data_IF_522243308017
#
_entry.id   IF_522243308017
#
_cell.length_a   1.000
_cell.length_b   1.000
_cell.length_c   1.000
_cell.angle_alpha   90.00
_cell.angle_beta   90.00
_cell.angle_gamma   90.00
#
_symmetry.space_group_name_H-M   'P 1'
#
loop_
_entity.id
_entity.type
_entity.pdbx_description
1 polymer ?
#
# COMPACT_ATOMS: atom_id res chain seq x y z
N UNK A 1 41.60 -0.60 32.11
CA UNK A 1 40.49 -0.09 30.47
C UNK A 1 39.14 -0.86 32.15
N UNK A 2 39.01 -1.88 32.00
CA UNK A 2 38.09 -2.83 32.82
C UNK A 2 36.82 -1.59 33.31
N UNK A 3 36.94 -0.59 34.84
CA UNK A 3 36.30 0.70 35.14
C UNK A 3 35.82 1.12 34.51
N UNK A 4 36.01 1.47 32.97
CA UNK A 4 35.32 2.39 32.34
C UNK A 4 34.48 1.86 31.25
N UNK A 5 34.72 0.91 30.87
CA UNK A 5 33.65 -0.16 30.44
C UNK A 5 32.35 -0.67 31.06
N UNK A 6 32.68 -0.84 32.81
CA UNK A 6 31.55 -1.23 33.54
C UNK A 6 30.87 0.06 33.75
N UNK A 7 31.69 1.17 33.64
CA UNK A 7 30.30 2.70 33.73
C UNK A 7 29.39 2.80 33.13
N UNK A 8 30.55 2.73 31.35
CA UNK A 8 29.48 2.85 30.58
C UNK A 8 27.90 2.16 30.12
N UNK A 9 28.30 0.82 30.69
CA UNK A 9 27.33 -0.27 30.67
C UNK A 9 26.11 0.09 31.94
N UNK A 10 26.53 0.29 32.96
CA UNK A 10 25.56 1.42 34.11
C UNK A 10 24.75 2.07 33.81
N UNK A 11 25.69 3.50 32.57
CA UNK A 11 25.08 4.89 32.38
C UNK A 11 23.45 3.92 31.22
N UNK A 12 23.98 3.37 30.92
CA UNK A 12 22.83 2.95 29.02
C UNK A 12 21.79 1.92 30.06
N UNK A 13 21.97 1.36 30.63
CA UNK A 13 20.88 0.77 31.57
C UNK A 13 19.82 1.47 31.85
N UNK A 14 20.69 2.83 32.73
CA UNK A 14 20.02 3.86 33.49
C UNK A 14 19.17 4.88 32.44
N UNK A 15 19.86 4.98 31.22
CA UNK A 15 19.07 5.72 30.17
C UNK A 15 17.89 4.87 30.05
N UNK A 16 17.68 3.11 29.50
CA UNK A 16 17.16 3.01 28.67
C UNK A 16 15.95 2.39 30.25
N UNK A 17 16.08 2.71 31.41
CA UNK A 17 15.15 2.36 32.54
C UNK A 17 14.29 4.22 32.65
N UNK A 18 14.94 5.11 32.16
CA UNK A 18 14.76 6.52 32.14
C UNK A 18 13.82 6.55 30.73
N UNK A 19 14.05 5.82 29.59
CA UNK A 19 13.45 6.06 28.30
C UNK A 19 11.98 5.46 29.13
N UNK A 20 12.15 4.03 29.48
CA UNK A 20 10.70 2.97 29.95
C UNK A 20 9.86 3.98 30.82
N UNK A 21 10.07 4.60 31.71
CA UNK A 21 9.68 5.82 32.80
C UNK A 21 8.61 6.88 32.05
N UNK A 22 9.18 7.31 30.73
CA UNK A 22 9.30 8.90 29.73
C UNK A 22 7.68 7.91 29.04
N UNK A 23 7.70 6.75 28.89
CA UNK A 23 6.82 5.71 27.65
C UNK A 23 5.72 5.51 28.74
N UNK A 24 5.66 4.91 29.94
CA UNK A 24 4.85 4.67 31.12
C UNK A 24 3.80 6.39 31.74
N UNK A 25 5.00 7.33 31.52
CA UNK A 25 3.69 8.56 31.55
C UNK A 25 3.20 9.20 31.01
N UNK A 26 3.76 8.66 29.52
CA UNK A 26 2.71 8.99 28.46
C UNK A 26 1.41 8.26 27.94
N UNK A 27 1.54 6.80 29.09
CA UNK A 27 0.37 6.08 28.77
C UNK A 27 -0.73 6.34 30.39
N UNK A 28 0.27 6.63 31.39
CA UNK A 28 -0.89 7.13 32.90
C UNK A 28 -2.09 7.90 32.02
N UNK A 29 -2.08 8.96 31.44
CA UNK A 29 -3.00 9.85 31.43
C UNK A 29 -4.10 9.56 30.14
N UNK A 30 -3.59 8.71 29.48
CA UNK A 30 -4.63 7.80 28.45
C UNK A 30 -5.18 6.71 29.10
N UNK A 31 -4.89 6.03 30.15
CA UNK A 31 -5.76 4.95 31.30
C UNK A 31 -7.03 5.66 31.79
N UNK A 32 -6.36 7.23 31.92
CA UNK A 32 -7.57 7.71 32.78
C UNK A 32 -8.89 8.51 32.47
N UNK A 33 -8.51 8.49 31.19
CA UNK A 33 -9.29 9.13 29.63
C UNK A 33 -10.79 7.54 29.69
N UNK A 34 -9.71 6.58 29.56
CA UNK A 34 -10.83 5.48 29.33
C UNK A 34 -12.01 4.65 30.02
N UNK A 35 -12.79 6.45 31.21
CA UNK A 35 -13.39 5.75 32.20
C UNK A 35 -15.15 6.35 31.63
N UNK A 36 -15.10 7.55 30.71
CA UNK A 36 -15.65 8.46 31.01
C UNK A 36 -16.48 9.22 29.20
N UNK A 37 -16.25 8.32 28.23
CA UNK A 37 -16.49 8.58 27.10
C UNK A 37 -17.49 7.53 26.14
N UNK A 38 -18.82 7.76 26.42
CA UNK A 38 -19.83 6.98 25.51
C UNK A 38 -20.69 7.52 24.22
N UNK A 39 -21.03 7.53 23.08
CA UNK A 39 -21.89 7.66 22.06
C UNK A 39 -21.56 8.58 20.96
N UNK A 40 -21.73 8.66 19.72
CA UNK A 40 -21.90 7.75 18.74
C UNK A 40 -22.43 8.07 17.16
N UNK A 41 -21.91 7.18 16.84
CA UNK A 41 -22.74 7.16 15.40
C UNK A 41 -22.43 7.74 14.10
N UNK A 42 -22.01 7.88 13.01
CA UNK A 42 -22.41 6.60 12.09
C UNK A 42 -22.08 6.84 10.63
N UNK A 43 -22.05 5.87 10.09
CA UNK A 43 -22.24 5.21 8.25
C UNK A 43 -21.29 5.92 7.35
N UNK A 44 -20.72 5.04 6.11
CA UNK A 44 -21.52 4.05 5.47
C UNK A 44 -20.59 3.19 4.59
N UNK A 45 -20.69 2.16 4.25
CA UNK A 45 -20.80 0.79 2.84
C UNK A 45 -21.07 -0.47 3.01
N UNK A 46 -21.70 -0.84 2.15
CA UNK A 46 -22.41 -1.96 1.50
C UNK A 46 -21.73 -3.31 0.91
N UNK A 47 -21.76 -4.76 1.90
CA UNK A 47 -21.92 -5.86 1.81
C UNK A 47 -22.26 -6.38 3.06
N UNK A 48 -23.68 -7.28 3.13
CA UNK A 48 -24.64 -7.71 4.52
C UNK A 48 -23.65 -7.78 5.38
N UNK A 49 -24.06 -6.71 6.08
CA UNK A 49 -24.37 -6.87 7.91
C UNK A 49 -23.32 -7.23 8.99
N UNK A 50 -21.62 -7.05 8.65
CA UNK A 50 -20.78 -6.70 9.80
C UNK A 50 -20.90 -5.25 10.22
N UNK A 51 -21.40 -4.54 11.08
CA UNK A 51 -21.84 -3.32 11.75
C UNK A 51 -20.11 -3.15 12.36
N UNK A 52 -19.55 -1.81 11.90
CA UNK A 52 -17.97 -1.66 12.65
C UNK A 52 -18.35 -2.48 14.27
N UNK A 53 -16.87 -2.28 14.49
CA UNK A 53 -16.96 -2.76 16.59
C UNK A 53 -17.44 -1.14 16.79
N UNK A 54 -17.99 -1.05 18.38
CA UNK A 54 -18.32 -0.49 18.80
C UNK A 54 -16.97 0.95 18.81
N UNK A 55 -17.27 2.17 18.78
CA UNK A 55 -16.46 3.22 19.40
C UNK A 55 -15.40 3.28 20.52
N UNK A 56 -14.53 3.18 20.26
CA UNK A 56 -13.70 3.04 21.48
C UNK A 56 -13.62 1.65 22.12
N UNK A 57 -14.09 0.38 21.23
CA UNK A 57 -13.46 -0.74 21.54
C UNK A 57 -12.16 -1.19 21.81
N UNK A 58 -11.93 -2.19 22.28
CA UNK A 58 -10.15 -2.67 22.39
C UNK A 58 -10.06 -2.72 21.47
N UNK A 59 -10.59 -3.33 20.04
CA UNK A 59 -10.05 -3.92 18.76
C UNK A 59 -9.85 -2.18 18.47
N UNK A 60 -10.59 -1.53 18.19
CA UNK A 60 -10.50 -0.13 18.08
C UNK A 60 -9.39 0.78 18.03
N UNK A 61 -9.23 0.21 19.87
CA UNK A 61 -8.18 1.55 20.80
C UNK A 61 -6.97 0.94 19.94
N UNK A 62 -6.85 -0.92 19.50
CA UNK A 62 -5.82 -1.43 19.59
C UNK A 62 -5.16 -0.93 18.07
N UNK A 63 -6.10 -0.87 17.07
CA UNK A 63 -6.02 -0.68 15.58
C UNK A 63 -5.35 0.93 15.45
N UNK A 64 -6.15 1.70 16.01
CA UNK A 64 -6.00 3.53 16.19
C UNK A 64 -4.25 3.39 16.74
N UNK A 65 -3.66 2.79 17.70
CA UNK A 65 -2.41 2.74 18.31
C UNK A 65 -1.26 2.22 17.21
N UNK A 66 -2.50 1.32 16.64
CA UNK A 66 -1.22 0.15 15.55
C UNK A 66 -1.18 1.01 14.47
N UNK A 67 -1.92 1.65 13.79
CA UNK A 67 -1.86 2.78 12.79
C UNK A 67 -1.12 4.04 13.25
N UNK A 68 -1.04 4.66 14.26
CA UNK A 68 -0.26 5.73 14.96
C UNK A 68 1.45 5.33 14.74
N UNK A 69 1.47 3.68 14.88
CA UNK A 69 2.84 3.04 15.37
C UNK A 69 3.48 3.37 14.36
N UNK A 70 2.81 2.87 12.93
CA UNK A 70 3.38 2.61 11.56
C UNK A 70 3.83 4.01 11.13
N UNK A 71 2.18 4.63 11.23
CA UNK A 71 1.80 5.97 10.35
C UNK A 71 2.34 7.34 10.65
N UNK A 72 2.16 7.25 12.13
CA UNK A 72 2.66 9.34 12.63
C UNK A 72 3.61 10.18 12.02
N UNK A 73 5.07 9.45 11.58
CA UNK A 73 5.61 10.15 11.15
C UNK A 73 5.43 11.05 9.77
N UNK A 74 3.91 10.45 9.24
CA UNK A 74 3.68 10.85 7.65
C UNK A 74 2.23 10.88 7.70
N UNK A 75 1.83 11.05 8.82
CA UNK A 75 0.24 11.09 8.59
C UNK A 75 -0.79 11.46 9.92
N UNK A 76 -1.14 12.22 9.30
CA UNK A 76 -2.60 12.42 10.63
C UNK A 76 -3.62 11.22 10.54
N UNK A 77 -4.00 10.17 11.72
CA UNK A 77 -5.11 9.51 11.71
C UNK A 77 -6.18 9.82 12.23
N UNK A 78 -7.12 10.14 10.99
CA UNK A 78 -8.76 11.19 11.54
C UNK A 78 -9.24 9.62 12.17
N UNK A 79 -9.95 8.77 11.73
CA UNK A 79 -10.61 7.72 11.98
C UNK A 79 -9.91 6.16 11.62
N UNK A 80 -10.67 5.89 12.62
CA UNK A 80 -10.54 3.66 12.46
C UNK A 80 -11.79 3.03 12.62
N UNK A 81 -11.89 2.50 11.55
CA UNK A 81 -13.54 1.18 11.95
C UNK A 81 -12.43 -0.17 11.65
N UNK A 82 -13.51 -1.03 12.43
CA UNK A 82 -12.69 -2.17 12.52
C UNK A 82 -13.90 -3.22 12.72
N UNK A 83 -14.03 -4.42 11.83
CA UNK A 83 -14.86 -4.91 11.19
C UNK A 83 -14.14 -6.78 11.77
N UNK A 84 -15.18 -7.60 12.61
CA UNK A 84 -14.79 -8.98 12.78
C UNK A 84 -14.73 -9.50 10.64
N UNK A 85 -13.74 -9.95 10.65
CA UNK A 85 -13.43 -10.61 9.10
C UNK A 85 -13.45 -12.37 9.13
N UNK A 86 -13.56 -13.06 8.08
CA UNK A 86 -13.95 -14.59 8.35
C UNK A 86 -13.40 -14.74 6.77
N UNK A 87 -12.07 -15.37 6.85
CA UNK A 87 -11.62 -15.62 5.40
C UNK A 87 -12.78 -17.13 5.04
N UNK A 88 -12.94 -17.09 4.03
CA UNK A 88 -13.82 -18.45 3.40
C UNK A 88 -13.31 -19.54 3.12
N UNK A 89 -11.55 -19.16 3.18
CA UNK A 89 -10.68 -20.25 2.30
C UNK A 89 -9.83 -20.59 3.68
N UNK A 90 -9.78 -20.39 4.98
CA UNK A 90 -9.06 -20.69 5.94
C UNK A 90 -9.26 -21.48 7.40
N UNK A 91 -8.86 -22.59 7.50
CA UNK A 91 -8.83 -23.60 8.73
C UNK A 91 -8.07 -22.38 9.67
N UNK A 92 -8.25 -21.74 10.49
CA UNK A 92 -7.88 -20.67 11.48
C UNK A 92 -7.93 -21.59 13.10
N UNK A 93 -6.99 -21.14 13.89
CA UNK A 93 -7.12 -21.72 15.12
C UNK A 93 -7.78 -21.00 16.51
N UNK A 94 -7.99 -21.51 17.37
CA UNK A 94 -8.75 -20.95 18.40
C UNK A 94 -8.83 -19.59 18.76
N UNK A 95 -7.02 -19.14 18.68
CA UNK A 95 -6.03 -18.07 19.07
C UNK A 95 -6.32 -17.27 17.83
N UNK A 96 -6.84 -17.34 16.78
CA UNK A 96 -6.17 -16.36 15.48
C UNK A 96 -7.85 -15.87 15.32
N UNK A 97 -7.72 -14.30 14.58
CA UNK A 97 -8.79 -13.83 14.50
C UNK A 97 -8.24 -12.77 13.37
N UNK A 98 -9.66 -12.57 12.24
CA UNK A 98 -9.42 -11.33 11.30
C UNK A 98 -10.21 -10.44 11.28
N UNK A 99 -9.26 -9.16 10.92
CA UNK A 99 -9.61 -7.83 11.44
C UNK A 99 -9.81 -7.54 9.75
N UNK A 100 -11.16 -6.80 9.69
CA UNK A 100 -10.99 -5.94 7.97
C UNK A 100 -10.43 -4.39 8.46
N UNK A 101 -9.90 -3.71 8.04
CA UNK A 101 -10.01 -2.47 9.30
C UNK A 101 -9.34 -1.45 7.95
N UNK A 102 -10.30 -0.65 8.36
CA UNK A 102 -10.25 0.73 7.66
C UNK A 102 -10.03 1.85 8.55
N UNK A 103 -8.92 2.56 7.25
CA UNK A 103 -7.98 3.47 8.13
C UNK A 103 -8.25 5.13 7.27
N UNK A 104 -9.14 6.15 7.99
CA UNK A 104 -8.73 7.31 7.14
C UNK A 104 -7.10 7.96 7.78
N UNK A 105 -6.85 8.41 6.84
CA UNK A 105 -5.33 8.67 7.14
C UNK A 105 -4.96 10.40 6.31
N UNK A 106 -4.44 11.31 6.64
CA UNK A 106 -4.14 12.44 5.77
C UNK A 106 -2.70 12.55 5.73
N UNK A 107 -1.61 13.15 5.06
CA UNK A 107 -0.75 13.77 4.95
C UNK A 107 -0.37 14.76 5.66
N UNK A 108 0.35 15.14 7.06
CA UNK A 108 0.98 15.89 7.48
C UNK A 108 1.69 16.58 6.54
N UNK A 109 1.69 17.01 5.52
CA UNK A 109 2.22 18.14 4.59
C UNK A 109 1.55 18.91 4.10
N UNK A 110 1.41 19.96 4.26
CA UNK A 110 0.89 21.27 3.74
C UNK A 110 1.32 21.65 2.30
N UNK A 111 2.17 21.38 1.32
CA UNK A 111 3.11 21.41 0.02
C UNK A 111 3.66 20.05 -0.17
N UNK A 112 3.35 19.99 -1.60
CA UNK A 112 4.17 18.43 -1.61
C UNK A 112 5.66 18.74 -2.02
N UNK A 113 6.41 19.88 -1.60
CA UNK A 113 7.80 20.31 -1.72
C UNK A 113 8.32 19.82 -0.36
N UNK A 114 7.51 19.33 0.82
CA UNK A 114 7.94 18.74 1.97
C UNK A 114 8.09 17.36 1.82
N UNK A 115 7.56 16.87 1.09
CA UNK A 115 7.49 15.31 0.76
C UNK A 115 9.17 14.54 0.80
N UNK A 116 9.58 13.86 1.20
CA UNK A 116 10.77 13.31 1.41
C UNK A 116 11.46 13.17 -0.01
N UNK A 117 10.30 12.57 -1.05
CA UNK A 117 10.51 11.89 -2.46
C UNK A 117 10.94 13.22 -3.24
N UNK A 118 10.13 14.08 -3.00
CA UNK A 118 10.34 15.50 -3.91
C UNK A 118 11.52 16.15 -3.57
N UNK A 119 12.10 16.19 -2.36
CA UNK A 119 13.14 16.41 -1.82
C UNK A 119 14.38 16.12 -2.68
N UNK A 120 14.40 14.56 -2.67
CA UNK A 120 15.38 13.43 -3.53
C UNK A 120 15.05 14.11 -4.82
N UNK A 121 14.52 14.23 -5.71
CA UNK A 121 14.03 14.40 -6.86
C UNK A 121 14.63 16.50 -6.96
N UNK A 122 14.54 17.16 -6.02
CA UNK A 122 14.75 18.46 -6.64
C UNK A 122 16.53 18.53 -6.40
N UNK A 123 17.09 17.71 -5.39
CA UNK A 123 18.67 17.18 -5.54
C UNK A 123 19.47 16.58 -6.84
N UNK A 124 18.66 15.60 -7.38
CA UNK A 124 19.01 15.31 -8.58
C UNK A 124 19.27 16.05 -9.78
N UNK A 125 17.74 16.98 -10.16
CA UNK A 125 17.22 18.55 -10.77
C UNK A 125 18.82 19.23 -10.65
N UNK A 126 19.13 19.65 -9.35
CA UNK A 126 20.60 20.40 -9.09
C UNK A 126 21.21 19.86 -9.42
N UNK A 127 21.63 18.54 -9.02
CA UNK A 127 23.08 17.62 -9.69
C UNK A 127 23.20 17.61 -11.13
N UNK A 128 22.10 17.36 -11.87
CA UNK A 128 22.05 17.69 -13.61
C UNK A 128 21.87 19.04 -14.02
N UNK A 129 21.72 20.29 -13.67
CA UNK A 129 22.39 21.72 -13.91
C UNK A 129 21.89 21.49 -15.42
N UNK A 130 21.36 22.53 -15.53
CA UNK A 130 20.18 22.94 -16.93
C UNK A 130 19.51 21.78 -17.59
N UNK A 131 19.35 20.72 -17.44
CA UNK A 131 18.81 19.47 -18.30
C UNK A 131 17.11 19.54 -17.81
N UNK A 132 16.68 19.88 -19.35
CA UNK A 132 15.25 20.08 -19.44
C UNK A 132 14.97 18.82 -19.02
N UNK A 133 15.37 17.62 -19.06
CA UNK A 133 14.37 16.58 -19.08
C UNK A 133 14.02 16.27 -17.43
N UNK A 134 15.25 16.84 -16.49
CA UNK A 134 15.55 16.53 -15.03
C UNK A 134 14.48 17.59 -15.07
N UNK A 135 14.26 18.64 -14.91
CA UNK A 135 12.98 19.54 -14.98
C UNK A 135 11.63 19.31 -15.03
N UNK A 136 11.61 18.87 -16.72
CA UNK A 136 10.26 18.62 -16.66
C UNK A 136 9.72 17.32 -15.67
N UNK A 137 10.45 16.44 -15.69
CA UNK A 137 10.24 14.87 -14.91
C UNK A 137 9.78 15.70 -13.18
N UNK A 138 10.61 16.33 -12.79
CA UNK A 138 10.38 16.91 -11.80
C UNK A 138 9.11 17.95 -11.50
N UNK A 139 9.12 18.60 -12.76
CA UNK A 139 7.99 19.58 -12.55
C UNK A 139 6.05 18.31 -12.85
N UNK A 140 6.33 17.29 -14.07
CA UNK A 140 5.11 16.46 -13.89
C UNK A 140 5.23 15.71 -12.61
N UNK A 141 6.17 15.10 -11.82
CA UNK A 141 5.58 14.05 -10.90
C UNK A 141 5.39 15.26 -9.55
N UNK A 142 5.70 16.30 -9.41
CA UNK A 142 5.54 17.11 -8.67
C UNK A 142 3.92 17.87 -8.80
N UNK A 143 3.79 18.03 -10.15
CA UNK A 143 2.41 17.92 -10.45
C UNK A 143 0.98 17.00 -9.94
N UNK A 144 1.67 15.51 -10.18
CA UNK A 144 0.70 14.72 -10.03
C UNK A 144 0.55 14.26 -7.88
N UNK A 145 1.92 14.42 -7.54
CA UNK A 145 1.30 14.80 -6.11
C UNK A 145 0.50 15.57 -5.68
N UNK A 146 0.43 16.68 -6.21
CA UNK A 146 -0.05 17.25 -5.30
C UNK A 146 -1.75 17.28 -4.86
N UNK A 147 -2.59 16.24 -5.57
CA UNK A 147 -3.30 15.70 -5.46
C UNK A 147 -3.52 15.42 -3.92
N UNK A 148 -2.37 14.50 -3.55
CA UNK A 148 -2.46 14.64 -2.12
C UNK A 148 -2.38 15.08 -0.94
N UNK A 149 -2.13 16.07 -1.40
CA UNK A 149 -2.11 17.30 -0.30
C UNK A 149 -3.09 17.97 -0.05
N UNK A 150 -2.87 17.56 1.64
CA UNK A 150 -4.48 18.42 1.91
C UNK A 150 -5.78 17.13 2.01
N UNK A 151 -5.67 16.25 0.92
CA UNK A 151 -6.71 15.17 1.41
C UNK A 151 -6.47 13.93 2.24
N UNK A 152 -8.03 13.68 2.74
CA UNK A 152 -7.77 12.65 3.53
C UNK A 152 -7.66 11.22 2.14
N UNK A 153 -7.26 10.02 3.02
CA UNK A 153 -6.91 8.80 1.70
C UNK A 153 -7.96 8.04 3.01
N UNK A 154 -8.44 6.80 2.26
CA UNK A 154 -9.33 5.96 2.68
C UNK A 154 -8.23 4.62 2.40
N UNK A 155 -7.61 3.77 3.32
CA UNK A 155 -6.75 2.40 3.28
C UNK A 155 -7.57 1.28 3.95
N UNK A 156 -7.62 0.28 3.18
CA UNK A 156 -8.32 -1.12 3.88
C UNK A 156 -7.20 -1.86 3.90
N UNK A 157 -7.06 -2.69 4.99
CA UNK A 157 -6.22 -3.97 5.24
C UNK A 157 -6.89 -4.66 5.67
N UNK A 158 -7.01 -6.32 5.85
CA UNK A 158 -7.34 -7.26 6.57
C UNK A 158 -5.77 -8.19 6.97
N UNK A 159 -6.32 -7.67 8.59
CA UNK A 159 -5.26 -7.97 9.51
C UNK A 159 -5.53 -9.61 10.13
N UNK A 160 -4.34 -10.03 10.13
CA UNK A 160 -4.60 -11.45 10.85
C UNK A 160 -3.64 -10.90 12.23
N UNK A 161 -4.86 -11.58 13.47
CA UNK A 161 -3.88 -11.69 14.75
C UNK A 161 -4.13 -13.09 14.85
N UNK A 162 -2.53 -13.33 15.34
CA UNK A 162 -2.47 -14.62 16.53
C UNK A 162 -2.10 -14.21 18.37
N UNK A 163 -2.89 -14.55 19.00
CA UNK A 163 -3.08 -14.71 20.43
C UNK A 163 -2.40 -15.26 20.95
N UNK A 164 -1.42 -14.79 21.96
CA UNK A 164 -0.71 -15.24 22.48
C UNK A 164 -1.37 -16.03 23.85
N UNK A 165 -2.28 -15.20 24.39
CA UNK A 165 -3.53 -15.40 25.59
C UNK A 165 -4.58 -14.77 24.95
N UNK A 166 -5.67 -15.62 25.07
CA UNK A 166 -7.01 -15.44 23.68
C UNK A 166 -7.43 -14.26 24.62
N UNK A 167 -7.92 -13.17 23.57
CA UNK A 167 -8.74 -12.02 23.26
C UNK A 167 -7.70 -11.15 23.77
N UNK A 168 -6.47 -11.52 23.84
CA UNK A 168 -5.37 -10.36 25.10
C UNK A 168 -4.56 -9.54 23.91
N UNK A 169 -4.32 -8.68 23.45
CA UNK A 169 -3.75 -7.44 22.67
C UNK A 169 -2.51 -7.32 23.30
N UNK A 170 -2.01 -7.33 24.62
CA UNK A 170 -0.85 -7.10 25.09
C UNK A 170 0.56 -7.69 24.32
N UNK A 171 0.01 -9.31 24.02
CA UNK A 171 1.63 -10.07 23.51
C UNK A 171 0.58 -11.19 21.94
N UNK A 172 0.95 -10.30 20.74
CA UNK A 172 -0.17 -10.73 19.44
C UNK A 172 1.21 -10.94 18.69
N UNK A 173 0.83 -11.62 17.63
CA UNK A 173 1.56 -11.64 16.26
C UNK A 173 0.65 -11.01 15.65
N UNK A 174 0.89 -10.15 14.79
CA UNK A 174 -0.46 -9.28 13.85
C UNK A 174 0.66 -9.27 12.03
N UNK A 175 -0.12 -9.76 11.10
CA UNK A 175 0.28 -10.53 9.73
C UNK A 175 -1.04 -9.69 8.67
N UNK A 176 -0.52 -9.29 7.57
CA UNK A 176 -1.23 -8.86 6.64
C UNK A 176 -1.13 -10.35 5.37
N UNK A 177 -1.80 -10.13 4.56
CA UNK A 177 -2.01 -11.04 3.57
C UNK A 177 -1.54 -10.08 2.43
N UNK A 178 -0.72 -10.81 1.25
CA UNK A 178 -0.39 -10.22 -0.07
C UNK A 178 -0.96 -10.77 -1.47
N UNK A 179 -0.57 -12.27 -1.24
CA UNK A 179 -1.72 -13.11 -2.21
C UNK A 179 -2.01 -14.50 -1.16
N UNK A 180 -0.71 -14.96 -1.23
CA UNK A 180 -0.57 -16.64 -0.88
C UNK A 180 0.43 -16.70 0.41
N UNK A 181 1.38 -15.38 0.76
CA UNK A 181 1.51 -15.72 1.98
C UNK A 181 1.35 -14.30 2.82
N UNK A 182 1.74 -14.70 4.26
CA UNK A 182 1.59 -13.98 5.51
C UNK A 182 2.46 -13.29 5.78
N UNK A 183 2.56 -12.39 5.71
CA UNK A 183 3.93 -11.31 6.78
C UNK A 183 3.19 -10.78 7.77
N UNK A 184 4.79 -10.03 8.25
CA UNK A 184 4.70 -8.97 9.38
C UNK A 184 3.77 -7.63 9.17
N UNK A 185 2.75 -7.32 9.77
CA UNK A 185 1.90 -6.35 9.44
C UNK A 185 2.73 -5.03 9.45
N UNK A 186 4.30 -4.68 10.11
CA UNK A 186 4.92 -4.09 9.94
C UNK A 186 5.77 -3.49 8.99
N UNK A 187 5.98 -4.43 8.14
CA UNK A 187 6.27 -4.15 6.82
C UNK A 187 5.42 -3.03 5.85
N UNK A 188 4.17 -3.12 6.43
CA UNK A 188 3.13 -1.31 6.40
C UNK A 188 3.95 -0.29 6.33
N UNK A 189 5.18 0.01 7.59
CA UNK A 189 5.91 1.15 8.06
C UNK A 189 6.44 1.63 6.62
N UNK A 190 6.25 3.10 6.46
CA UNK A 190 6.64 3.57 5.63
C UNK A 190 8.47 3.66 5.45
N UNK A 191 8.80 3.80 4.44
CA UNK A 191 10.95 3.86 4.58
C UNK A 191 11.10 4.57 5.29
N UNK A 192 12.40 4.97 6.13
CA UNK A 192 12.78 6.33 6.37
C UNK A 192 12.94 7.12 5.74
N UNK A 193 12.74 8.48 5.94
CA UNK A 193 13.13 9.78 5.08
C UNK A 193 14.47 9.55 3.95
N UNK A 194 15.56 9.54 3.97
CA UNK A 194 16.66 9.19 3.64
C UNK A 194 16.30 8.20 2.59
N UNK A 195 15.51 6.84 2.65
CA UNK A 195 15.59 5.92 1.27
C UNK A 195 14.73 6.66 0.76
N UNK A 196 13.24 7.89 0.90
CA UNK A 196 12.80 7.82 -0.08
C UNK A 196 12.90 9.11 -0.36
N UNK A 197 14.02 9.78 0.09
CA UNK A 197 15.22 11.18 -0.93
C UNK A 197 15.52 10.33 -2.09
N UNK A 198 16.46 8.66 -1.24
CA UNK A 198 17.12 8.45 -2.75
C UNK A 198 16.62 7.82 -3.77
N UNK A 199 15.25 7.63 -3.40
CA UNK A 199 14.45 6.82 -4.34
C UNK A 199 13.76 8.13 -5.18
N UNK A 200 13.50 9.37 -4.85
CA UNK A 200 13.09 10.57 -5.68
C UNK A 200 14.67 10.86 -6.19
N UNK A 201 15.74 10.69 -6.17
CA UNK A 201 17.35 10.86 -6.61
C UNK A 201 17.15 10.11 -8.06
N UNK A 202 16.89 9.09 -8.18
CA UNK A 202 17.14 8.22 -8.34
C UNK A 202 16.16 7.72 -9.73
N UNK A 203 14.43 8.31 -9.41
CA UNK A 203 13.67 8.39 -10.54
C UNK A 203 13.77 9.55 -11.35
N UNK A 204 14.93 10.50 -11.05
CA UNK A 204 15.18 11.52 -11.72
C UNK A 204 16.54 11.04 -12.65
N UNK A 205 17.02 10.68 -11.90
CA UNK A 205 18.23 10.02 -12.72
C UNK A 205 18.18 9.02 -13.35
N UNK A 206 17.16 8.05 -13.69
CA UNK A 206 16.38 7.15 -14.34
C UNK A 206 16.11 7.91 -15.86
N UNK A 207 15.06 9.02 -15.74
CA UNK A 207 14.74 9.61 -16.92
C UNK A 207 15.56 9.99 -17.63
N UNK A 208 16.57 11.07 -16.62
CA UNK A 208 17.62 11.52 -17.78
C UNK A 208 18.64 10.80 -18.34
N UNK A 209 18.60 9.64 -17.83
CA UNK A 209 19.66 8.29 -18.50
C UNK A 209 18.84 7.85 -19.54
N UNK A 210 17.54 7.65 -19.73
CA UNK A 210 16.70 6.96 -20.56
C UNK A 210 16.20 7.59 -21.93
N UNK A 211 15.73 7.00 -22.57
CA UNK A 211 14.93 7.48 -24.01
C UNK A 211 13.90 6.70 -23.90
N UNK A 212 13.11 6.65 -23.43
CA UNK A 212 11.38 6.03 -23.12
C UNK A 212 10.51 6.71 -24.44
N UNK A 213 10.11 6.13 -25.16
CA UNK A 213 8.87 6.50 -26.03
C UNK A 213 7.75 6.75 -25.22
N UNK A 214 7.29 8.09 -25.11
CA UNK A 214 6.42 8.26 -24.51
C UNK A 214 4.90 7.48 -25.54
N UNK A 215 3.55 7.18 -23.98
CA UNK A 215 2.53 6.62 -24.72
C UNK A 215 1.55 7.37 -24.02
N UNK A 216 0.26 7.01 -25.05
CA UNK A 216 -0.73 7.99 -24.40
C UNK A 216 -1.34 6.86 -23.89
N UNK A 217 -1.55 7.33 -22.37
CA UNK A 217 -1.89 6.47 -21.69
C UNK A 217 -2.78 7.24 -20.38
N UNK A 218 -3.88 7.74 -20.25
CA UNK A 218 -4.68 7.73 -19.32
C UNK A 218 -4.81 7.09 -17.79
N UNK A 219 -4.08 8.10 -16.58
CA UNK A 219 -4.10 7.49 -15.55
C UNK A 219 -5.66 7.30 -14.97
N UNK A 220 -6.10 8.46 -15.16
CA UNK A 220 -7.47 8.88 -14.32
C UNK A 220 -8.52 7.81 -14.87
N UNK A 221 -8.70 7.61 -16.06
CA UNK A 221 -9.57 6.39 -16.96
C UNK A 221 -9.38 5.29 -15.83
N UNK A 222 -8.05 4.76 -15.67
CA UNK A 222 -7.51 3.60 -15.69
C UNK A 222 -7.73 3.25 -14.20
N UNK A 223 -7.47 4.35 -13.26
CA UNK A 223 -8.30 4.21 -11.94
C UNK A 223 -9.14 4.19 -11.85
N UNK A 224 -9.92 5.05 -12.65
CA UNK A 224 -11.83 5.22 -12.50
C UNK A 224 -12.26 3.72 -13.15
N UNK A 225 -11.84 3.13 -13.69
CA UNK A 225 -12.64 1.53 -14.07
C UNK A 225 -11.80 0.78 -12.91
N UNK A 226 -10.45 0.73 -12.02
CA UNK A 226 -10.13 -0.11 -11.23
C UNK A 226 -10.98 -0.44 -10.16
N UNK A 227 -11.30 1.26 -9.26
CA UNK A 227 -12.14 1.73 -8.45
C UNK A 227 -13.83 1.18 -8.64
N UNK A 228 -14.19 1.00 -9.84
CA UNK A 228 -15.59 0.73 -10.61
C UNK A 228 -16.28 -0.34 -9.93
N UNK A 229 -14.87 -1.11 -10.54
CA UNK A 229 -14.85 -2.66 -11.11
C UNK A 229 -14.22 -3.55 -9.91
N UNK A 230 -14.14 -3.40 -8.62
CA UNK A 230 -13.87 -4.15 -7.07
C UNK A 230 -14.53 -3.68 -6.18
N UNK A 231 -14.32 -4.35 -4.97
CA UNK A 231 -15.02 -4.89 -3.66
C UNK A 231 -14.32 -5.08 -2.83
N UNK A 232 -14.31 -4.92 -1.75
CA UNK A 232 -14.00 -5.22 -0.41
C UNK A 232 -14.70 -6.15 0.45
N UNK A 233 -15.25 -7.39 -0.13
CA UNK A 233 -15.98 -8.27 0.29
C UNK A 233 -16.21 -8.50 1.38
N UNK A 234 -16.86 -8.27 2.60
CA UNK A 234 -17.09 -8.98 4.27
C UNK A 234 -17.60 -10.27 4.21
N UNK A 235 -16.29 -11.29 4.14
CA UNK A 235 -16.00 -12.49 5.26
C UNK A 235 -16.81 -13.53 3.54
N UNK A 236 -16.14 -12.80 2.46
CA UNK A 236 -16.01 -13.72 1.39
C UNK A 236 -14.47 -13.58 0.45
N UNK A 237 -14.37 -14.11 -0.15
CA UNK A 237 -12.62 -13.94 -1.46
C UNK A 237 -12.95 -13.08 -2.38
N UNK A 238 -14.17 -13.00 -2.97
CA UNK A 238 -14.56 -11.60 -4.29
C UNK A 238 -15.95 -11.75 -4.11
N UNK A 239 -16.22 -10.57 -4.67
CA UNK A 239 -17.82 -9.90 -4.58
C UNK A 239 -17.67 -10.25 -6.50
N UNK A 240 -17.89 -11.70 -7.69
CA UNK A 240 -18.00 -11.33 -8.89
C UNK A 240 -19.01 -10.39 -9.24
N UNK A 241 -20.16 -9.77 -8.56
CA UNK A 241 -21.12 -8.97 -9.43
C UNK A 241 -20.85 -7.87 -9.34
N UNK A 242 -19.80 -7.13 -8.65
CA UNK A 242 -19.41 -5.83 -9.04
C UNK A 242 -17.93 -5.90 -10.22
N UNK A 243 -17.88 -7.08 -10.96
CA UNK A 243 -16.86 -7.16 -11.93
C UNK A 243 -17.75 -7.08 -13.18
N UNK A 244 -16.47 -6.54 -14.15
CA UNK A 244 -17.14 -5.84 -15.35
C UNK A 244 -18.18 -7.32 -16.38
N UNK A 245 -19.40 -7.44 -16.27
CA UNK A 245 -20.15 -8.33 -17.16
C UNK A 245 -19.68 -8.31 -18.39
N UNK A 246 -18.72 -7.36 -19.08
CA UNK A 246 -18.51 -7.11 -21.09
C UNK A 246 -17.40 -8.39 -20.71
N UNK A 247 -16.52 -8.77 -19.28
CA UNK A 247 -15.50 -9.74 -19.66
C UNK A 247 -15.70 -11.13 -19.15
N UNK A 248 -15.45 -12.14 -19.52
CA UNK A 248 -14.90 -13.30 -19.27
C UNK A 248 -14.22 -13.42 -17.61
N UNK A 249 -14.96 -14.17 -16.51
CA UNK A 249 -14.19 -14.09 -15.18
C UNK A 249 -13.33 -15.67 -15.28
N UNK A 250 -12.44 -15.40 -14.63
CA UNK A 250 -11.62 -16.66 -14.23
C UNK A 250 -11.06 -17.07 -12.89
N UNK A 251 -11.03 -18.16 -12.34
CA UNK A 251 -10.99 -18.67 -10.94
C UNK A 251 -9.41 -17.15 -10.32
N UNK A 252 -8.39 -17.32 -11.23
CA UNK A 252 -7.67 -16.30 -11.35
C UNK A 252 -7.52 -15.15 -12.13
N UNK A 253 -8.15 -13.81 -11.69
CA UNK A 253 -8.69 -13.13 -12.57
C UNK A 253 -7.67 -11.99 -12.31
N UNK A 254 -7.13 -11.90 -11.92
CA UNK A 254 -5.42 -10.94 -11.10
C UNK A 254 -5.05 -10.05 -12.73
N UNK A 255 -4.92 -11.00 -13.61
CA UNK A 255 -3.91 -10.75 -14.68
C UNK A 255 -5.11 -10.29 -15.95
N UNK A 256 -6.28 -10.81 -16.19
CA UNK A 256 -7.81 -10.36 -16.65
C UNK A 256 -8.35 -9.02 -15.83
N UNK A 257 -7.75 -8.65 -15.06
CA UNK A 257 -8.57 -7.40 -14.54
C UNK A 257 -7.54 -6.34 -14.37
N UNK A 258 -6.34 -6.51 -14.27
CA UNK A 258 -5.50 -5.33 -14.23
C UNK A 258 -5.28 -5.22 -15.80
N UNK A 259 -5.26 -5.98 -16.80
CA UNK A 259 -5.18 -5.93 -18.33
C UNK A 259 -6.59 -4.95 -18.64
N UNK A 260 -7.35 -5.02 -17.88
CA UNK A 260 -8.77 -3.95 -18.62
C UNK A 260 -8.75 -3.10 -17.93
N UNK A 261 -7.95 -2.74 -16.82
CA UNK A 261 -7.83 -1.32 -16.31
C UNK A 261 -6.64 -0.61 -17.01
N UNK A 262 -5.77 -1.60 -17.64
CA UNK A 262 -4.88 -0.88 -18.67
C UNK A 262 -5.78 -0.56 -20.04
N UNK A 263 -6.30 -1.20 -20.29
CA UNK A 263 -7.07 -1.05 -21.85
C UNK A 263 -7.86 0.26 -21.63
N UNK A 264 -8.90 0.28 -20.52
CA UNK A 264 -9.61 1.43 -20.17
C UNK A 264 -8.83 3.12 -19.84
N UNK A 265 -7.33 2.56 -19.76
CA UNK A 265 -6.56 3.83 -19.75
C UNK A 265 -6.17 4.08 -21.07
N UNK A 266 -6.26 3.34 -21.96
CA UNK A 266 -6.49 3.87 -23.50
C UNK A 266 -4.85 3.11 -24.06
N UNK A 267 -4.55 1.67 -23.65
CA UNK A 267 -3.99 1.41 -24.34
C UNK A 267 -4.32 0.05 -25.53
N UNK A 268 -4.47 0.24 -26.46
CA UNK A 268 -4.98 -0.46 -27.51
C UNK A 268 -4.88 -2.12 -27.85
N UNK A 269 -6.01 -2.47 -28.01
CA UNK A 269 -5.63 -4.37 -27.96
C UNK A 269 -4.41 -4.24 -29.15
N UNK A 270 -3.86 -5.31 -29.53
CA UNK A 270 -2.93 -6.16 -30.45
C UNK A 270 -3.20 -7.65 -30.73
N UNK A 271 -2.61 -8.00 -31.75
CA UNK A 271 -2.89 -9.45 -31.92
C UNK A 271 -2.33 -10.45 -31.18
N UNK A 272 -1.29 -10.05 -30.12
CA UNK A 272 -1.07 -10.58 -28.79
C UNK A 272 -1.49 -9.87 -27.50
N UNK A 273 -2.16 -8.83 -27.60
CA UNK A 273 -2.17 -8.93 -26.50
C UNK A 273 -3.91 -8.15 -26.81
N UNK A 274 -4.47 -8.69 -26.18
CA UNK A 274 -6.62 -8.72 -26.78
C UNK A 274 -7.50 -9.45 -25.43
N UNK A 275 -8.48 -9.24 -25.32
CA UNK A 275 -9.44 -9.82 -24.20
C UNK A 275 -9.43 -11.28 -24.83
N UNK A 276 -9.50 -11.96 -23.37
CA UNK A 276 -8.96 -13.81 -23.51
C UNK A 276 -7.79 -14.33 -23.91
N UNK A 277 -6.74 -13.23 -24.29
CA UNK A 277 -5.47 -13.81 -25.28
C UNK A 277 -4.39 -14.32 -23.91
N UNK A 278 -4.04 -15.33 -24.13
CA UNK A 278 -2.68 -15.64 -23.17
C UNK A 278 -2.02 -14.55 -22.04
N UNK A 279 -1.77 -13.51 -23.36
CA UNK A 279 -0.58 -12.57 -22.37
C UNK A 279 -1.91 -11.32 -21.49
N UNK A 280 -2.85 -11.41 -22.25
CA UNK A 280 -4.07 -11.19 -21.25
C UNK A 280 -4.50 -11.14 -19.73
N UNK A 281 -4.49 -12.71 -19.89
CA UNK A 281 -4.75 -13.43 -18.79
C UNK A 281 -4.23 -13.85 -17.84
N UNK A 282 -2.78 -13.64 -18.24
CA UNK A 282 -1.67 -14.58 -17.42
C UNK A 282 -0.95 -13.19 -16.48
N UNK A 283 -0.50 -13.79 -15.43
CA UNK A 283 0.97 -12.61 -15.27
C UNK A 283 1.99 -12.19 -15.64
N UNK A 284 2.33 -13.09 -16.31
CA UNK A 284 3.94 -13.00 -16.77
C UNK A 284 5.08 -12.46 -15.60
N UNK A 285 4.84 -13.09 -14.77
CA UNK A 285 5.83 -13.29 -13.36
C UNK A 285 7.08 -14.06 -14.01
N UNK A 286 8.37 -13.29 -13.85
CA UNK A 286 9.11 -13.49 -14.51
C UNK A 286 10.06 -14.64 -13.49
N UNK A 287 9.84 -15.72 -12.63
CA UNK A 287 9.98 -16.93 -11.69
C UNK A 287 9.23 -17.91 -13.06
N UNK A 288 8.76 -17.56 -13.72
CA UNK A 288 8.08 -18.60 -14.99
C UNK A 288 8.38 -18.54 -16.20
N UNK A 289 8.23 -19.28 -17.36
CA UNK A 289 8.48 -18.82 -18.95
C UNK A 289 7.48 -18.57 -19.18
N UNK A 290 6.49 -18.41 -18.85
CA UNK A 290 5.07 -18.25 -19.22
C UNK A 290 4.65 -16.45 -19.85
N UNK A 291 4.64 -16.32 -20.68
CA UNK A 291 4.61 -14.80 -21.11
C UNK A 291 2.88 -14.69 -20.44
N UNK A 292 2.93 -13.28 -20.22
CA UNK A 292 1.81 -12.13 -19.14
C UNK A 292 2.02 -10.57 -20.06
N UNK A 293 1.02 -9.95 -18.95
CA UNK A 293 1.10 -8.83 -18.79
C UNK A 293 2.22 -8.17 -18.35
N UNK A 294 3.23 -8.43 -17.25
CA UNK A 294 4.22 -8.12 -16.84
C UNK A 294 5.25 -7.93 -17.76
N UNK A 295 5.66 -9.06 -18.53
CA UNK A 295 6.96 -9.34 -19.23
C UNK A 295 6.51 -8.54 -20.70
N UNK A 296 4.96 -8.72 -21.30
CA UNK A 296 4.70 -8.03 -22.74
C UNK A 296 4.67 -6.21 -22.04
N UNK A 297 4.35 -5.75 -20.79
CA UNK A 297 4.23 -4.27 -20.92
C UNK A 297 5.80 -3.92 -21.36
N UNK A 298 6.67 -4.29 -20.49
CA UNK A 298 8.12 -3.96 -20.18
C UNK A 298 8.61 -3.98 -21.49
N UNK A 299 8.24 -5.58 -22.58
CA UNK A 299 8.99 -5.63 -23.59
C UNK A 299 8.56 -4.60 -25.07
N UNK A 300 7.18 -4.13 -25.13
CA UNK A 300 6.89 -3.03 -25.61
C UNK A 300 7.16 -1.93 -25.23
N UNK A 301 7.94 -1.80 -23.96
CA UNK A 301 7.83 -0.53 -23.28
C UNK A 301 7.18 0.41 -23.39
N UNK A 302 5.68 -0.25 -22.80
CA UNK A 302 4.70 0.93 -22.20
C UNK A 302 4.94 0.83 -21.00
N UNK A 303 4.98 0.16 -20.00
CA UNK A 303 5.54 0.34 -18.91
C UNK A 303 7.24 0.17 -18.41
N UNK A 304 7.59 0.57 -17.74
CA UNK A 304 9.10 0.74 -17.03
C UNK A 304 9.18 0.01 -15.95
N UNK A 305 9.74 -0.31 -14.97
CA UNK A 305 10.11 -1.23 -13.75
C UNK A 305 10.93 0.19 -12.98
N UNK A 306 10.10 0.50 -11.66
CA UNK A 306 10.70 1.44 -10.84
C UNK A 306 10.25 0.73 -9.10
N UNK A 307 10.77 1.77 -8.55
CA UNK A 307 10.96 1.70 -6.68
C UNK A 307 9.41 1.60 -6.80
N UNK A 308 9.03 1.50 -5.15
CA UNK A 308 7.74 1.78 -4.54
C UNK A 308 7.40 3.37 -4.64
N UNK A 309 8.10 4.39 -4.24
CA UNK A 309 8.07 5.51 -4.19
C UNK A 309 7.70 6.55 -5.43
N UNK A 310 8.19 5.71 -6.42
CA UNK A 310 8.19 6.45 -7.89
C UNK A 310 7.27 5.67 -8.61
N UNK A 311 6.64 4.46 -8.53
CA UNK A 311 5.47 4.40 -9.29
C UNK A 311 4.24 5.38 -8.68
N UNK A 312 3.44 5.15 -9.84
CA UNK A 312 2.40 6.02 -10.01
C UNK A 312 1.11 5.26 -10.16
N UNK A 313 0.28 6.25 -9.45
CA UNK A 313 -1.45 6.02 -9.74
C UNK A 313 -1.80 5.33 -11.35
N UNK A 314 -2.54 4.32 -11.75
CA UNK A 314 -2.31 3.54 -13.10
C UNK A 314 -1.24 2.86 -13.27
N UNK A 315 -0.60 2.82 -12.52
CA UNK A 315 0.86 1.21 -12.75
C UNK A 315 0.40 0.49 -12.13
N UNK A 316 0.71 -0.93 -12.29
CA UNK A 316 0.39 -2.16 -11.33
C UNK A 316 1.91 -2.92 -11.17
N UNK A 317 1.43 -3.75 -9.81
CA UNK A 317 2.63 -4.05 -9.18
C UNK A 317 2.61 -5.84 -9.69
N UNK A 318 3.53 -6.73 -9.80
CA UNK A 318 3.83 -8.25 -9.89
C UNK A 318 4.47 -8.05 -8.60
N UNK A 319 4.09 -9.24 -8.30
CA UNK A 319 4.54 -10.28 -6.83
C UNK A 319 4.98 -11.77 -7.70
N UNK A 320 6.10 -11.39 -7.79
CA UNK A 320 7.48 -12.19 -8.76
C UNK A 320 7.05 -13.57 -7.70
N UNK A 321 7.18 -13.84 -6.93
CA UNK A 321 7.11 -15.41 -5.87
C UNK A 321 5.70 -15.93 -6.30
N UNK A 322 4.57 -15.37 -6.33
CA UNK A 322 3.39 -15.48 -6.38
C UNK A 322 2.23 -15.83 -7.11
N UNK A 323 3.12 -14.71 -8.64
CA UNK A 323 2.57 -14.85 -10.11
C UNK A 323 1.18 -14.10 -10.18
N UNK A 324 1.39 -12.86 -9.00
CA UNK A 324 0.34 -12.05 -8.72
C UNK A 324 0.59 -10.76 -9.43
N UNK A 325 -1.01 -10.24 -9.59
CA UNK A 325 -0.37 -8.87 -10.15
C UNK A 325 -1.83 -7.97 -9.52
N UNK A 326 -1.19 -6.50 -9.06
CA UNK A 326 -1.97 -5.80 -8.34
C UNK A 326 -2.01 -4.70 -9.23
N UNK A 327 -3.31 -3.04 -9.37
CA UNK A 327 -3.35 -2.13 -10.13
C UNK A 327 -3.56 -1.08 -8.88
N UNK A 328 -2.47 -0.27 -9.18
CA UNK A 328 -2.16 1.07 -8.23
C UNK A 328 -3.30 1.83 -8.43
N UNK A 329 -3.61 2.45 -7.54
CA UNK A 329 -4.94 3.21 -7.42
C UNK A 329 -4.19 4.50 -6.76
N UNK A 330 -3.58 4.30 -5.97
CA UNK A 330 -2.77 5.34 -5.19
C UNK A 330 -1.32 5.41 -5.01
N UNK A 331 -0.73 6.56 -5.28
CA UNK A 331 0.56 6.80 -5.11
C UNK A 331 1.19 7.97 -4.17
N UNK A 332 1.34 7.93 -3.16
CA UNK A 332 1.44 9.58 -2.53
C UNK A 332 2.94 9.80 -2.17
N UNK A 333 3.79 8.73 -2.92
CA UNK A 333 5.29 8.91 -2.50
C UNK A 333 5.73 7.94 -1.11
N UNK A 334 4.43 7.61 -0.15
CA UNK A 334 5.36 7.38 0.95
C UNK A 334 4.19 5.97 1.38
N UNK A 335 3.01 6.20 0.46
CA UNK A 335 2.40 4.45 0.46
C UNK A 335 1.34 4.73 -0.56
N UNK A 336 1.60 3.22 -1.01
CA UNK A 336 0.63 3.07 -2.20
C UNK A 336 -0.65 2.35 -1.81
N UNK A 337 -1.70 2.16 -2.31
CA UNK A 337 -2.99 1.63 -2.24
C UNK A 337 -3.04 1.70 -3.27
N UNK A 338 -3.85 -0.30 -3.58
CA UNK A 338 -4.14 -1.25 -4.81
C UNK A 338 -5.62 -1.56 -4.59
N UNK A 339 -5.95 -1.93 -5.93
CA UNK A 339 -7.03 -2.63 -6.35
C UNK A 339 -6.84 -3.80 -6.92
N UNK A 340 -7.05 -5.31 -6.94
CA UNK A 340 -7.03 -6.38 -6.78
C UNK A 340 -8.50 -6.97 -6.80
N UNK A 341 -8.16 -8.25 -8.19
CA UNK A 341 -9.35 -9.59 -8.42
C UNK A 341 -8.39 -11.00 -7.31
N UNK A 342 -9.20 -11.58 -8.02
CA UNK A 342 -8.65 -12.77 -7.24
C UNK A 342 -9.16 -12.87 -5.72
N UNK A 343 -8.88 -12.20 -4.91
CA UNK A 343 -9.05 -11.58 -3.97
C UNK A 343 -9.61 -10.35 -3.83
N UNK A 344 -10.87 -10.30 -3.78
CA UNK A 344 -11.18 -8.66 -4.19
C UNK A 344 -10.32 -7.95 -2.81
N UNK A 345 -9.63 -6.31 -3.35
CA UNK A 345 -8.93 -5.61 -2.57
C UNK A 345 -9.49 -4.43 -3.40
N UNK A 346 -9.89 -3.08 -2.33
CA UNK A 346 -9.96 -2.23 -3.27
C UNK A 346 -9.75 -1.44 -2.17
N UNK A 347 -8.43 -0.28 -2.73
CA UNK A 347 -7.66 0.72 -1.98
C UNK A 347 -6.77 0.30 -0.80
N UNK A 348 -6.43 -0.94 -0.81
CA UNK A 348 -5.58 -1.55 0.09
C UNK A 348 -4.04 -1.47 0.22
N UNK A 349 -3.31 -1.10 1.43
CA UNK A 349 -2.13 -0.66 1.26
C UNK A 349 -1.35 -2.09 0.67
N UNK A 350 -0.36 -1.70 -0.33
CA UNK A 350 0.91 -2.68 -0.23
C UNK A 350 2.30 -2.26 0.60
N UNK A 351 2.54 -3.58 0.83
CA UNK A 351 3.40 -3.70 2.12
C UNK A 351 4.78 -3.35 1.44
N UNK A 352 5.71 -3.09 2.06
CA UNK A 352 7.40 -2.76 1.54
C UNK A 352 8.11 -4.35 1.55
N UNK A 353 8.06 -4.85 0.32
CA UNK A 353 8.76 -6.51 -0.27
C UNK A 353 10.37 -6.13 -0.77
N UNK A 354 11.21 -6.68 -0.33
CA UNK A 354 12.41 -6.92 -0.88
C UNK A 354 12.27 -6.96 -2.75
N UNK A 355 13.09 -6.11 -3.35
CA UNK A 355 13.20 -6.11 -4.55
C UNK A 355 12.82 -7.45 -5.79
N UNK A 356 13.72 -8.38 -4.77
CA UNK A 356 13.72 -9.54 -5.11
C UNK A 356 12.18 -10.90 -5.35
N UNK A 357 11.00 -10.00 -4.63
CA UNK A 357 9.85 -10.57 -4.52
C UNK A 357 8.63 -9.69 -5.23
N UNK A 358 8.96 -8.48 -5.91
CA UNK A 358 8.27 -7.60 -6.80
C UNK A 358 8.74 -6.47 -7.90
N UNK A 359 7.84 -6.36 -8.42
CA UNK A 359 7.94 -5.27 -9.72
C UNK A 359 6.81 -4.17 -9.76
N UNK A 360 7.64 -2.96 -9.30
CA UNK A 360 6.72 -1.91 -10.05
C UNK A 360 6.72 -1.57 -11.11
N UNK A 361 5.72 -1.43 -11.78
CA UNK A 361 5.35 -1.25 -13.52
C UNK A 361 4.38 -0.04 -13.05
N UNK A 362 5.55 1.24 -13.67
CA UNK A 362 5.07 2.39 -14.31
C UNK A 362 5.07 3.08 -15.72
N UNK A 363 3.84 4.08 -16.11
CA UNK A 363 3.40 3.79 -17.59
C UNK A 363 4.21 4.72 -17.73
N UNK A 364 4.67 4.58 -19.25
CA UNK A 364 5.66 5.69 -19.92
C UNK A 364 5.08 6.34 -20.71
N UNK A 365 4.33 7.65 -19.43
CA UNK A 365 3.15 8.31 -20.50
C UNK A 365 4.08 9.59 -19.91
#
# INVERSE_FOLDING_TARGET
MEKKVKKAKLIFVLFIILLWIVVIFKLYPIIKEFKEGKSGSSKHDVSIKSKPKQENSKEEIFFKKYADSLYSEYYDISDISVYDYIPDDESYGSNERFYFVSIEKKLKFNSVYQLPFVAGMKKAVEYFKDNKKALNQYNKRTTELKKYIGRTQIENNIFKITFTEKDNFENIKIEIATYHTKIDAFSLKPPEPEVLMQNGFDFIKYHVNTNSKKIDYNNAAAVGYANKYTSNPLNMSSDISVWNPEYKTYDNDCANYVSQCIYAGGISPTAAWYPESLIWIRTGSPRYTSSGITDYMQQKKIFYSTNYSAASEGGFICLIKESHVVFITSNDSITILFNGHTNDRKQVSFPHLHESEVIYLNPNN
#
